data_IF_129508188575
#
_entry.id   IF_129508188575
#
_cell.length_a   1.000
_cell.length_b   1.000
_cell.length_c   1.000
_cell.angle_alpha   90.00
_cell.angle_beta   90.00
_cell.angle_gamma   90.00
#
_symmetry.space_group_name_H-M   'P 1'
#
loop_
_entity.id
_entity.type
_entity.pdbx_description
1 polymer ?
#
# COMPACT_ATOMS: atom_id res chain seq x y z
N UNK A 1 16.00 7.20 13.74
CA UNK A 1 15.20 5.55 13.83
C UNK A 1 14.53 5.45 12.46
N UNK A 2 13.31 5.59 11.67
CA UNK A 2 13.15 4.88 10.23
C UNK A 2 14.27 4.88 9.33
N UNK A 3 15.16 5.74 9.12
CA UNK A 3 16.12 5.60 7.72
C UNK A 3 17.04 4.34 8.42
N UNK A 4 17.58 4.37 9.34
CA UNK A 4 18.10 3.35 9.89
C UNK A 4 17.54 1.67 9.47
N UNK A 5 16.09 2.09 9.44
CA UNK A 5 15.60 0.67 9.57
C UNK A 5 15.28 0.31 8.19
N UNK A 6 15.17 1.45 7.04
CA UNK A 6 15.09 1.25 5.64
C UNK A 6 16.41 0.75 5.06
N UNK A 7 17.70 1.13 5.53
CA UNK A 7 18.62 1.04 5.46
C UNK A 7 19.44 -0.08 5.75
N UNK A 8 18.68 -1.03 6.97
CA UNK A 8 19.28 -2.41 7.31
C UNK A 8 18.29 -2.98 6.27
N UNK A 9 17.11 -3.14 5.91
CA UNK A 9 16.04 -3.69 5.03
C UNK A 9 16.65 -3.57 3.55
N UNK A 10 17.70 -3.00 2.73
CA UNK A 10 18.31 -2.81 1.92
C UNK A 10 17.04 -1.67 0.49
N UNK A 11 16.75 -0.88 1.78
CA UNK A 11 15.39 -0.14 1.54
C UNK A 11 15.39 0.81 -0.27
N UNK A 12 16.97 1.20 -0.22
CA UNK A 12 16.84 2.01 -1.52
C UNK A 12 16.96 0.86 -2.63
N UNK A 13 16.87 -0.01 -2.51
CA UNK A 13 16.43 -1.23 -3.64
C UNK A 13 14.97 -1.68 -3.68
N UNK A 14 14.37 -1.45 -2.55
CA UNK A 14 13.14 -2.32 -2.23
C UNK A 14 12.01 -0.98 -2.06
N UNK A 15 12.37 0.48 -1.49
CA UNK A 15 11.36 1.15 -1.81
C UNK A 15 10.51 1.94 -3.17
N UNK A 16 12.09 1.57 -4.26
CA UNK A 16 11.44 2.19 -5.96
C UNK A 16 10.71 1.37 -6.46
N UNK A 17 10.64 -0.32 -6.02
CA UNK A 17 10.10 -1.10 -6.44
C UNK A 17 8.37 -0.97 -5.86
N UNK A 18 8.16 -1.03 -4.56
CA UNK A 18 7.37 -0.84 -3.76
C UNK A 18 6.51 0.83 -4.29
N UNK A 19 6.57 1.88 -4.64
CA UNK A 19 6.71 2.68 -5.02
C UNK A 19 6.04 2.55 -6.57
N UNK A 20 6.71 1.80 -7.46
CA UNK A 20 6.79 2.12 -8.95
C UNK A 20 5.54 0.57 -8.88
N UNK A 21 5.31 -0.57 -7.97
CA UNK A 21 4.63 -1.70 -7.88
C UNK A 21 3.15 -1.11 -7.57
N UNK A 22 3.18 -0.46 -6.32
CA UNK A 22 1.70 0.67 -5.60
C UNK A 22 1.36 1.53 -7.01
N UNK A 23 1.99 2.49 -7.71
CA UNK A 23 1.22 3.12 -8.17
C UNK A 23 0.87 2.39 -9.74
N UNK A 24 0.97 1.79 -10.04
CA UNK A 24 0.58 0.77 -11.52
C UNK A 24 -0.27 -0.14 -10.62
N UNK A 25 -0.35 -0.94 -9.11
CA UNK A 25 -1.79 -1.04 -8.44
C UNK A 25 -2.71 -0.49 -8.78
N UNK A 26 -2.50 1.02 -7.90
CA UNK A 26 -3.16 2.15 -8.27
C UNK A 26 -3.75 2.92 -9.81
N UNK A 27 -3.41 2.59 -10.63
CA UNK A 27 -3.78 2.98 -12.06
C UNK A 27 -4.65 1.71 -12.26
N UNK A 28 -3.98 1.04 -12.27
CA UNK A 28 -5.01 -1.01 -12.68
C UNK A 28 -6.24 -0.57 -11.50
N UNK A 29 -6.47 -0.26 -11.03
CA UNK A 29 -7.61 -0.15 -9.79
C UNK A 29 -8.58 1.44 -10.94
N UNK A 30 -7.82 2.57 -10.35
CA UNK A 30 -8.46 4.00 -10.94
C UNK A 30 -8.90 3.18 -12.64
N UNK A 31 -8.12 2.76 -13.59
CA UNK A 31 -8.55 2.69 -14.31
C UNK A 31 -9.94 1.27 -15.16
N UNK A 32 -9.87 0.82 -13.70
CA UNK A 32 -11.07 -0.29 -13.83
C UNK A 32 -12.16 0.25 -12.90
N UNK A 33 -12.03 1.31 -12.52
CA UNK A 33 -13.24 1.70 -12.11
C UNK A 33 -13.77 2.96 -13.09
N UNK A 34 -12.90 3.26 -14.00
CA UNK A 34 -13.06 4.49 -15.20
C UNK A 34 -14.12 3.39 -16.10
N UNK A 35 -13.95 2.78 -16.35
CA UNK A 35 -13.61 1.06 -17.19
C UNK A 35 -15.35 1.09 -16.97
N UNK A 36 -15.64 0.69 -15.57
CA UNK A 36 -17.10 0.68 -15.23
C UNK A 36 -18.23 1.55 -15.07
N UNK A 37 -17.37 2.68 -15.25
CA UNK A 37 -18.29 4.11 -15.63
C UNK A 37 -18.37 3.91 -16.88
N UNK A 38 -17.64 3.86 -17.62
CA UNK A 38 -18.22 3.92 -19.11
C UNK A 38 -18.98 2.75 -19.78
N UNK A 39 -18.63 1.80 -19.43
CA UNK A 39 -19.79 0.56 -19.54
C UNK A 39 -21.30 0.58 -19.43
N UNK A 40 -20.78 1.62 -17.92
CA UNK A 40 -22.72 1.74 -17.42
C UNK A 40 -23.49 2.75 -18.46
N UNK A 41 -22.91 3.96 -18.81
CA UNK A 41 -23.59 4.72 -20.01
C UNK A 41 -23.29 3.93 -21.25
N UNK A 42 -22.94 2.99 -21.48
CA UNK A 42 -23.47 2.24 -22.61
C UNK A 42 -24.10 1.68 -22.63
N UNK A 43 -24.44 0.82 -21.27
CA UNK A 43 -25.97 -0.09 -21.40
C UNK A 43 -26.64 1.06 -21.30
N UNK A 44 -26.68 2.30 -20.66
CA UNK A 44 -27.74 3.16 -20.64
C UNK A 44 -28.44 3.81 -21.85
N UNK A 45 -27.41 4.01 -22.26
CA UNK A 45 -27.98 4.01 -24.24
C UNK A 45 -28.45 2.59 -24.87
N UNK A 46 -27.86 1.77 -24.80
CA UNK A 46 -28.69 0.81 -25.38
C UNK A 46 -30.27 0.97 -24.73
N UNK A 47 -30.04 0.88 -23.40
CA UNK A 47 -31.52 0.41 -22.91
C UNK A 47 -32.36 1.84 -23.38
N UNK A 48 -31.86 2.99 -23.29
CA UNK A 48 -32.71 4.28 -24.12
C UNK A 48 -33.10 4.16 -25.70
N UNK A 49 -32.23 3.65 -26.45
CA UNK A 49 -32.12 2.68 -27.77
C UNK A 49 -33.19 1.98 -27.75
N UNK A 50 -33.58 0.96 -27.11
CA UNK A 50 -34.75 -0.24 -26.95
C UNK A 50 -35.90 0.98 -26.72
N UNK A 51 -35.85 1.63 -25.88
CA UNK A 51 -37.12 2.12 -25.09
C UNK A 51 -37.29 3.06 -26.23
N UNK A 52 -37.11 3.28 -27.18
CA UNK A 52 -37.57 4.39 -28.21
C UNK A 52 -37.87 3.76 -29.58
N UNK A 53 -37.31 2.45 -29.69
CA UNK A 53 -37.61 1.39 -31.13
C UNK A 53 -36.73 1.48 -31.91
N UNK A 54 -35.70 2.48 -31.55
CA UNK A 54 -34.63 2.62 -32.58
C UNK A 54 -33.39 0.86 -32.44
N UNK A 55 -33.05 1.09 -34.00
CA UNK A 55 -32.30 -0.28 -33.74
C UNK A 55 -31.37 0.23 -33.28
N UNK A 56 -30.47 -1.03 -32.48
CA UNK A 56 -29.17 -0.84 -31.84
C UNK A 56 -28.20 -1.26 -32.71
N UNK A 57 -27.50 -0.25 -32.61
CA UNK A 57 -26.35 0.06 -33.52
C UNK A 57 -24.81 -0.81 -33.17
N UNK A 58 -24.85 -0.52 -31.97
CA UNK A 58 -23.40 -1.25 -31.19
C UNK A 58 -23.86 -2.48 -30.80
N UNK A 59 -23.78 -3.67 -31.32
CA UNK A 59 -23.58 -5.02 -30.80
C UNK A 59 -22.38 -5.40 -30.09
N UNK A 60 -21.42 -4.85 -29.09
CA UNK A 60 -19.99 -4.83 -28.85
C UNK A 60 -20.69 -6.38 -27.40
N UNK A 61 -20.09 -7.25 -27.62
CA UNK A 61 -19.97 -8.64 -26.61
C UNK A 61 -19.58 -8.37 -25.51
N UNK A 62 -20.58 -8.34 -24.29
CA UNK A 62 -20.24 -8.44 -23.28
C UNK A 62 -19.52 -9.04 -22.97
N UNK A 63 -18.86 -10.44 -23.77
CA UNK A 63 -17.91 -11.23 -22.96
C UNK A 63 -16.92 -10.13 -22.73
N UNK A 64 -16.64 -9.25 -24.12
CA UNK A 64 -15.28 -8.56 -24.45
C UNK A 64 -15.18 -7.52 -23.32
N UNK A 65 -16.05 -6.92 -22.60
CA UNK A 65 -16.45 -6.05 -21.82
C UNK A 65 -15.75 -6.57 -20.34
N UNK A 66 -16.48 -7.69 -19.87
CA UNK A 66 -15.99 -8.35 -18.45
C UNK A 66 -14.64 -9.16 -18.66
N UNK A 67 -14.23 -8.99 -20.18
CA UNK A 67 -12.79 -9.60 -20.01
C UNK A 67 -11.89 -8.49 -19.78
N UNK A 68 -12.03 -7.41 -20.17
CA UNK A 68 -11.22 -5.92 -19.72
C UNK A 68 -11.33 -5.80 -18.25
N UNK A 69 -12.86 -5.60 -17.75
CA UNK A 69 -12.46 -6.01 -16.70
C UNK A 69 -12.10 -6.47 -15.48
N UNK A 70 -11.83 -7.95 -16.31
CA UNK A 70 -11.46 -9.11 -15.43
C UNK A 70 -9.59 -9.30 -15.65
N UNK A 71 -9.08 -8.85 -16.60
CA UNK A 71 -7.65 -8.64 -17.15
C UNK A 71 -7.08 -7.52 -15.88
N UNK A 72 -8.05 -6.17 -15.70
CA UNK A 72 -7.55 -4.91 -14.75
C UNK A 72 -7.53 -5.86 -13.49
N UNK A 73 -8.38 -6.50 -13.44
CA UNK A 73 -8.53 -6.95 -11.63
C UNK A 73 -7.20 -8.18 -11.70
N UNK A 74 -6.55 -9.13 -12.40
CA UNK A 74 -5.85 -9.47 -12.30
C UNK A 74 -3.98 -9.03 -12.14
N UNK A 75 -4.37 -7.98 -13.51
CA UNK A 75 -2.91 -6.96 -12.99
C UNK A 75 -3.18 -6.08 -11.55
N UNK A 76 -4.13 -5.81 -11.15
CA UNK A 76 -4.30 -5.25 -9.86
C UNK A 76 -3.80 -6.36 -8.99
N UNK A 77 -4.02 -7.59 -8.83
CA UNK A 77 -3.69 -8.74 -7.97
C UNK A 77 -2.19 -8.72 -8.30
N UNK A 78 -1.81 -8.47 -9.55
CA UNK A 78 -0.39 -8.98 -9.96
C UNK A 78 0.62 -8.00 -8.61
N UNK A 79 0.52 -6.68 -8.89
CA UNK A 79 0.66 -5.81 -8.26
C UNK A 79 0.96 -5.28 -7.03
N UNK A 80 -0.46 -5.65 -6.34
CA UNK A 80 -0.17 -6.12 -5.11
C UNK A 80 0.46 -7.01 -4.63
N UNK A 81 0.39 -8.30 -5.27
CA UNK A 81 1.45 -9.44 -4.78
C UNK A 81 3.03 -8.82 -4.84
N UNK A 82 3.71 -8.34 -5.85
CA UNK A 82 4.68 -7.87 -5.92
C UNK A 82 4.65 -6.74 -4.84
N UNK A 83 3.87 -5.86 -4.31
CA UNK A 83 4.49 -5.07 -3.65
C UNK A 83 4.32 -5.64 -1.94
N UNK A 84 3.41 -6.32 -1.91
CA UNK A 84 3.33 -6.98 -0.47
C UNK A 84 4.66 -8.17 -0.51
N UNK A 85 5.04 -9.33 -1.89
CA UNK A 85 6.07 -9.65 -1.57
C UNK A 85 7.27 -8.84 -1.27
N UNK A 86 8.04 -7.49 -1.51
CA UNK A 86 8.63 -6.43 -1.93
C UNK A 86 9.04 -6.13 -0.28
N UNK A 87 7.55 -5.44 0.39
CA UNK A 87 7.51 -5.22 2.05
C UNK A 87 7.86 -6.39 2.72
N UNK A 88 7.56 -8.05 2.64
CA UNK A 88 7.84 -8.77 3.09
C UNK A 88 9.46 -9.01 3.28
N UNK A 89 9.88 -9.06 2.22
CA UNK A 89 11.58 -9.32 2.13
C UNK A 89 11.94 -8.14 2.68
N UNK A 90 12.09 -7.05 2.38
CA UNK A 90 12.11 -5.41 3.30
C UNK A 90 12.35 -5.80 4.84
N UNK A 91 11.04 -5.82 5.00
CA UNK A 91 10.76 -6.33 6.68
C UNK A 91 11.71 -7.46 7.51
N UNK A 92 11.51 -8.63 6.83
CA UNK A 92 12.56 -9.43 7.33
C UNK A 92 14.26 -9.60 7.49
N UNK A 93 14.59 -8.81 6.27
CA UNK A 93 15.73 -8.24 6.09
C UNK A 93 16.32 -7.30 7.23
N UNK A 94 15.36 -6.31 7.36
CA UNK A 94 15.58 -5.53 8.47
C UNK A 94 15.03 -5.93 9.98
N UNK A 95 14.26 -6.61 10.54
CA UNK A 95 14.19 -7.44 11.39
C UNK A 95 15.43 -8.49 11.86
N UNK A 96 15.73 -9.15 11.07
CA UNK A 96 17.00 -10.25 11.22
C UNK A 96 18.39 -9.41 11.57
N UNK A 97 18.44 -8.35 10.42
CA UNK A 97 19.74 -7.50 10.89
C UNK A 97 19.58 -6.83 12.40
N UNK A 98 18.87 -5.99 12.65
CA UNK A 98 18.56 -5.15 13.96
C UNK A 98 18.78 -6.65 15.38
N UNK A 99 17.85 -7.61 14.68
CA UNK A 99 17.95 -9.12 15.79
C UNK A 99 19.86 -9.43 16.33
N UNK A 100 20.12 -9.45 15.10
CA UNK A 100 21.45 -9.90 15.14
C UNK A 100 22.78 -8.80 15.78
N UNK A 101 22.52 -7.19 15.34
CA UNK A 101 22.95 -6.07 16.04
C UNK A 101 23.01 -6.36 17.53
N UNK A 102 21.60 -6.63 17.58
CA UNK A 102 21.17 -6.32 19.38
C UNK A 102 21.93 -7.52 19.69
N UNK A 103 21.57 -8.88 19.72
CA UNK A 103 22.04 -10.12 20.09
C UNK A 103 23.75 -9.72 20.03
N UNK A 104 24.63 -9.64 19.01
CA UNK A 104 25.99 -9.13 19.57
C UNK A 104 26.28 -8.18 20.45
N UNK A 105 25.90 -6.64 20.66
CA UNK A 105 25.53 -6.28 21.45
C UNK A 105 25.34 -6.52 23.05
N UNK A 106 24.46 -7.70 23.08
CA UNK A 106 24.88 -8.29 24.34
C UNK A 106 25.51 -9.47 25.22
N UNK A 107 26.56 -10.05 23.74
CA UNK A 107 27.02 -10.97 24.13
C UNK A 107 28.59 -10.16 24.66
N UNK A 108 28.66 -9.00 23.61
CA UNK A 108 30.06 -8.23 24.21
C UNK A 108 29.68 -7.44 25.04
N UNK A 109 28.74 -7.61 26.13
CA UNK A 109 28.72 -6.69 26.94
C UNK A 109 29.48 -7.03 28.33
N UNK A 110 29.60 -6.18 28.60
CA UNK A 110 30.78 -5.74 29.98
C UNK A 110 30.32 -6.96 31.24
N UNK A 111 31.21 -7.81 31.79
CA UNK A 111 30.40 -8.20 33.02
C UNK A 111 29.20 -7.73 34.17
N UNK A 112 30.17 -7.03 34.81
CA UNK A 112 29.35 -5.84 35.21
C UNK A 112 27.74 -4.94 35.22
N UNK A 113 27.84 -5.39 33.40
CA UNK A 113 26.48 -5.05 32.94
C UNK A 113 25.20 -6.37 33.80
N UNK A 114 25.79 -7.57 33.21
CA UNK A 114 25.20 -8.84 33.60
C UNK A 114 25.14 -9.04 34.98
N UNK A 115 25.82 -8.28 35.79
CA UNK A 115 25.59 -8.62 37.43
C UNK A 115 24.08 -7.56 38.37
N UNK A 116 24.17 -6.29 37.06
CA UNK A 116 23.47 -5.48 37.34
C UNK A 116 22.16 -6.11 36.62
N UNK A 117 22.37 -6.64 35.52
CA UNK A 117 20.59 -6.71 34.74
C UNK A 117 20.21 -8.00 35.01
N UNK A 118 18.74 -8.35 35.55
CA UNK A 118 18.36 -9.35 35.93
C UNK A 118 18.20 -10.34 34.23
N UNK A 119 18.66 -11.64 33.99
CA UNK A 119 18.67 -12.38 32.85
C UNK A 119 17.28 -12.62 32.78
N UNK A 120 16.10 -12.68 33.33
CA UNK A 120 14.43 -12.34 32.47
C UNK A 120 14.31 -11.21 32.07
N UNK A 121 15.10 -10.09 32.24
CA UNK A 121 14.49 -8.33 31.61
C UNK A 121 15.32 -8.74 29.97
N UNK A 122 16.38 -9.37 30.46
CA UNK A 122 17.06 -9.89 28.62
C UNK A 122 16.36 -10.62 27.95
N UNK A 123 15.98 -11.76 28.32
CA UNK A 123 15.25 -12.67 27.75
C UNK A 123 13.77 -12.11 27.64
N UNK A 124 12.82 -11.40 28.23
CA UNK A 124 11.93 -10.95 27.73
C UNK A 124 12.03 -9.52 26.99
N UNK A 125 12.74 -9.25 26.69
CA UNK A 125 12.84 -7.96 25.69
C UNK A 125 13.39 -8.77 24.18
N UNK A 126 14.30 -9.63 24.15
CA UNK A 126 14.46 -10.43 23.04
C UNK A 126 13.79 -11.63 23.00
N UNK A 127 12.42 -12.04 23.43
CA UNK A 127 11.49 -12.55 23.29
C UNK A 127 10.11 -12.01 22.57
N UNK A 128 9.75 -10.84 23.71
CA UNK A 128 8.36 -10.10 23.07
C UNK A 128 8.78 -8.79 22.37
N UNK A 129 9.76 -8.36 22.46
CA UNK A 129 10.37 -7.06 21.60
C UNK A 129 11.06 -7.45 19.98
N UNK A 130 11.49 -8.25 19.92
CA UNK A 130 11.27 -8.67 18.77
C UNK A 130 10.21 -9.59 17.70
N UNK A 131 9.18 -10.18 18.58
CA UNK A 131 8.19 -10.60 18.00
C UNK A 131 7.26 -9.22 17.68
N UNK A 132 7.21 -8.41 18.68
CA UNK A 132 6.90 -6.85 17.87
C UNK A 132 7.10 -6.35 16.75
N UNK A 133 8.38 -6.26 16.41
CA UNK A 133 9.38 -5.62 15.24
C UNK A 133 8.84 -7.15 14.23
N UNK A 134 8.83 -8.03 14.22
CA UNK A 134 8.91 -9.03 12.98
C UNK A 134 7.06 -8.94 12.65
N UNK A 135 6.40 -9.09 13.59
CA UNK A 135 5.00 -9.50 13.39
C UNK A 135 3.84 -7.81 13.30
N UNK A 136 4.61 -7.15 14.26
CA UNK A 136 3.30 -5.74 14.11
C UNK A 136 4.03 -4.59 13.60
N UNK A 137 5.34 -4.35 13.41
CA UNK A 137 6.19 -3.58 12.60
C UNK A 137 5.89 -3.82 11.54
N UNK A 138 5.63 -4.97 10.82
CA UNK A 138 5.97 -5.49 9.30
C UNK A 138 4.51 -5.03 8.75
N UNK A 139 3.59 -5.59 9.72
CA UNK A 139 1.92 -5.31 9.45
C UNK A 139 1.83 -3.53 9.25
N UNK A 140 2.15 -2.95 10.29
CA UNK A 140 1.91 -1.42 10.38
C UNK A 140 2.53 -0.81 9.22
N UNK A 141 3.92 -1.59 8.46
CA UNK A 141 4.40 -0.61 7.82
C UNK A 141 3.72 -0.81 6.32
N UNK A 142 3.21 -1.92 5.91
CA UNK A 142 2.33 -2.43 4.92
C UNK A 142 1.29 -1.92 4.96
N UNK A 143 0.79 -1.48 6.62
CA UNK A 143 -1.23 -0.76 5.89
C UNK A 143 -0.30 0.92 5.81
N UNK A 144 0.23 0.95 6.47
CA UNK A 144 0.81 2.46 6.27
C UNK A 144 1.02 2.92 5.05
N UNK A 145 1.81 2.09 4.10
CA UNK A 145 1.82 2.17 2.37
C UNK A 145 0.95 1.83 1.79
N UNK A 146 0.50 0.78 1.52
CA UNK A 146 -1.34 0.69 1.08
C UNK A 146 -1.91 2.31 1.47
N UNK A 147 -2.55 2.08 2.37
CA UNK A 147 -3.33 3.45 2.91
C UNK A 147 -2.72 4.68 2.09
N UNK A 148 -1.89 5.09 2.13
CA UNK A 148 -1.34 6.14 1.69
C UNK A 148 -1.22 6.19 -0.14
N UNK A 149 -1.14 5.02 -0.57
CA UNK A 149 -1.17 4.86 -2.01
C UNK A 149 -2.46 4.95 -2.34
N UNK A 150 -3.40 4.63 -1.56
CA UNK A 150 -4.73 4.17 -1.22
C UNK A 150 -5.74 5.81 -1.73
N UNK A 151 -5.35 6.70 -0.72
CA UNK A 151 -5.55 8.09 -0.62
C UNK A 151 -5.10 9.06 -1.84
N UNK A 152 -4.32 8.59 -1.85
CA UNK A 152 -3.41 9.21 -3.17
C UNK A 152 -3.81 9.03 -4.74
N UNK A 153 -4.32 7.93 -4.89
CA UNK A 153 -5.08 6.97 -5.79
C UNK A 153 -6.66 7.65 -6.13
N UNK A 154 -6.96 7.36 -4.72
CA UNK A 154 -8.71 8.51 -4.82
C UNK A 154 -8.49 9.43 -4.78
N UNK A 155 -7.85 10.36 -4.53
CA UNK A 155 -7.76 11.50 -4.51
C UNK A 155 -7.20 12.54 -5.84
N UNK A 156 -6.36 11.48 -6.69
CA UNK A 156 -6.08 11.65 -8.18
C UNK A 156 -7.37 11.24 -9.04
N UNK A 157 -7.96 10.44 -9.13
CA UNK A 157 -9.37 9.90 -9.60
C UNK A 157 -10.70 10.94 -9.34
N UNK A 158 -10.56 11.89 -8.05
CA UNK A 158 -11.42 12.42 -8.13
C UNK A 158 -11.15 13.83 -8.39
N UNK A 159 -9.78 13.79 -8.46
CA UNK A 159 -9.48 15.75 -9.31
C UNK A 159 -9.80 15.55 -10.84
N UNK A 160 -9.74 14.00 -11.02
CA UNK A 160 -9.57 14.04 -13.10
C UNK A 160 -11.40 13.37 -12.95
N UNK A 161 -11.99 13.57 -12.55
CA UNK A 161 -13.59 13.27 -13.02
C UNK A 161 -14.22 14.86 -12.42
N UNK A 162 -13.69 15.50 -10.87
CA UNK A 162 -14.32 17.04 -10.57
C UNK A 162 -13.27 17.57 -10.46
N UNK A 163 -12.89 18.38 -11.58
CA UNK A 163 -11.59 19.17 -11.23
C UNK A 163 -11.77 20.73 -9.96
N UNK A 164 -13.23 20.90 -10.02
CA UNK A 164 -13.45 21.76 -8.34
C UNK A 164 -13.63 21.01 -7.39
N UNK A 165 -12.80 20.03 -7.19
CA UNK A 165 -13.05 19.08 -6.17
C UNK A 165 -11.47 19.26 -5.61
N UNK A 166 -10.61 19.11 -6.56
CA UNK A 166 -9.15 19.73 -6.06
C UNK A 166 -9.08 20.42 -4.75
N UNK A 167 -10.01 21.74 -5.17
CA UNK A 167 -9.86 22.54 -3.65
C UNK A 167 -10.58 21.84 -2.50
N UNK A 168 -11.41 21.10 -2.54
CA UNK A 168 -11.07 20.49 -1.14
C UNK A 168 -10.17 19.35 -0.97
N UNK A 169 -9.69 18.65 -1.96
CA UNK A 169 -8.64 18.08 -1.35
C UNK A 169 -7.55 18.69 -1.06
N UNK A 170 -7.16 19.73 -1.52
CA UNK A 170 -6.14 20.50 -0.93
C UNK A 170 -5.76 20.97 0.29
N UNK A 171 -7.29 21.38 1.19
CA UNK A 171 -8.17 21.50 2.71
C UNK A 171 -8.01 20.53 3.18
N UNK A 172 -7.89 19.33 2.41
CA UNK A 172 -8.15 17.88 3.78
C UNK A 172 -6.63 17.81 3.96
N UNK A 173 -5.72 17.97 3.11
CA UNK A 173 -4.39 17.37 2.97
C UNK A 173 -4.04 18.65 4.49
N UNK A 174 -3.83 20.01 3.97
CA UNK A 174 -3.53 21.00 4.94
C UNK A 174 -4.01 20.90 6.25
N UNK A 175 -5.44 20.48 6.42
CA UNK A 175 -5.98 19.91 7.22
C UNK A 175 -5.48 18.62 8.12
N UNK A 176 -4.93 17.84 7.41
CA UNK A 176 -4.43 16.14 7.90
C UNK A 176 -3.07 16.80 8.44
N UNK A 177 -2.71 17.57 7.24
CA UNK A 177 -0.61 18.16 7.75
C UNK A 177 -0.82 18.79 9.19
N UNK A 178 -1.54 19.58 9.72
CA UNK A 178 -1.70 20.42 10.51
C UNK A 178 -2.09 19.41 11.83
N UNK A 179 -3.01 18.79 11.94
CA UNK A 179 -3.73 17.66 12.42
C UNK A 179 -2.16 16.51 12.95
N UNK A 180 -1.33 16.58 12.45
CA UNK A 180 -0.20 15.05 12.20
C UNK A 180 1.19 16.00 13.25
N UNK A 181 0.91 17.69 13.35
CA UNK A 181 1.92 18.16 13.51
C UNK A 181 1.63 18.49 14.97
N UNK A 182 0.30 18.63 15.52
CA UNK A 182 -0.26 18.99 16.97
C UNK A 182 0.11 18.34 17.79
N UNK A 183 0.00 16.89 17.05
CA UNK A 183 -0.29 15.05 17.68
C UNK A 183 1.18 14.46 17.72
#
# INVERSE_FOLDING_TARGET
MWLSYIRAGKGWLVVPIVLVAGACMQASTNLSSYWVIWWQKWEGEKADQIARDVPVTTNKSIGLEAGVYAALGIIQLLFNFVMDVALGVMTFLASRKLHDNGMRRVIYAPMAWFDTTPLGRIMNRFGKDIDVLDNQLSNLVRQCASTVLSILGASIMVIVFTYYFAIVVVAVFVFAYFFSTFY
#
